data_IF_990023962935
#
_entry.id   IF_990023962935
#
_cell.length_a   1.000
_cell.length_b   1.000
_cell.length_c   1.000
_cell.angle_alpha   90.00
_cell.angle_beta   90.00
_cell.angle_gamma   90.00
#
_symmetry.space_group_name_H-M   'P 1'
#
loop_
_entity.id
_entity.type
_entity.pdbx_description
1 polymer ?
#
# COMPACT_ATOMS: atom_id res chain seq x y z
N UNK A 1 41.39 20.69 72.03
CA UNK A 1 39.97 20.38 71.61
C UNK A 1 39.69 21.88 70.20
N UNK A 2 39.91 21.21 69.68
CA UNK A 2 39.10 21.84 68.00
C UNK A 2 39.26 20.68 67.25
N UNK A 3 38.85 20.08 67.13
CA UNK A 3 38.46 19.42 65.31
C UNK A 3 37.17 17.88 65.51
N UNK A 4 36.17 18.58 65.71
CA UNK A 4 34.74 17.54 65.27
C UNK A 4 33.85 18.24 64.28
N UNK A 5 34.00 19.49 63.58
CA UNK A 5 33.27 20.00 63.17
C UNK A 5 33.10 20.69 61.48
N UNK A 6 34.06 19.92 60.91
CA UNK A 6 34.75 20.10 59.71
C UNK A 6 34.07 19.28 58.51
N UNK A 7 33.42 18.38 58.85
CA UNK A 7 33.35 16.68 58.16
C UNK A 7 32.38 16.71 57.96
N UNK A 8 30.99 16.99 58.77
CA UNK A 8 29.59 17.40 58.00
C UNK A 8 28.78 17.94 57.19
N UNK A 9 29.65 18.70 56.96
CA UNK A 9 28.85 19.59 55.86
C UNK A 9 29.74 19.67 54.05
N UNK A 10 30.34 18.63 53.82
CA UNK A 10 30.71 17.99 52.55
C UNK A 10 30.38 16.71 51.99
N UNK A 11 29.01 16.23 53.04
CA UNK A 11 28.80 14.82 52.67
C UNK A 11 27.27 15.19 52.14
N UNK A 12 26.86 16.23 52.33
CA UNK A 12 25.58 16.69 51.70
C UNK A 12 25.22 17.54 50.38
N UNK A 13 26.62 17.77 49.92
CA UNK A 13 26.62 18.38 48.69
C UNK A 13 27.17 17.85 47.48
N UNK A 14 27.36 16.35 47.92
CA UNK A 14 27.32 14.94 46.88
C UNK A 14 26.46 14.22 46.33
N UNK A 15 25.28 14.44 46.75
CA UNK A 15 23.78 13.82 47.01
C UNK A 15 23.29 14.69 46.29
N UNK A 16 23.38 15.58 45.74
CA UNK A 16 22.07 16.49 44.89
C UNK A 16 22.82 16.49 43.58
N UNK A 17 23.74 16.07 42.66
CA UNK A 17 24.11 16.26 41.69
C UNK A 17 23.52 14.78 41.29
N UNK A 18 22.68 13.89 41.06
CA UNK A 18 23.17 12.59 40.99
C UNK A 18 21.72 11.83 40.48
N UNK A 19 20.77 13.15 40.18
CA UNK A 19 19.18 13.32 39.89
C UNK A 19 19.00 14.50 38.52
N UNK A 20 20.47 14.26 37.98
CA UNK A 20 20.49 14.54 36.54
C UNK A 20 20.89 13.78 35.43
N UNK A 21 19.60 13.00 34.77
CA UNK A 21 20.07 12.31 33.14
C UNK A 21 19.50 10.85 33.26
N UNK A 22 18.49 10.63 33.65
CA UNK A 22 18.16 9.85 33.13
C UNK A 22 17.97 10.11 31.96
N UNK A 23 18.68 9.71 30.86
CA UNK A 23 18.20 10.09 29.46
C UNK A 23 17.25 9.70 28.97
N UNK A 24 15.77 9.66 29.10
CA UNK A 24 14.75 8.65 28.63
C UNK A 24 14.99 8.65 27.56
N UNK A 25 14.98 7.10 27.05
CA UNK A 25 15.61 6.75 25.53
C UNK A 25 14.28 7.35 24.73
N UNK A 26 14.55 8.03 23.50
CA UNK A 26 13.86 8.22 22.82
C UNK A 26 13.01 7.36 22.40
N UNK A 27 11.41 7.86 22.56
CA UNK A 27 10.45 7.33 22.56
C UNK A 27 10.48 6.58 20.99
N UNK A 28 10.72 5.42 20.26
CA UNK A 28 10.37 5.13 18.92
C UNK A 28 9.24 4.19 18.51
N UNK A 29 8.92 4.84 17.29
CA UNK A 29 7.89 3.91 16.62
C UNK A 29 8.62 3.13 15.39
N UNK A 30 8.45 2.02 15.33
CA UNK A 30 8.61 0.74 14.43
C UNK A 30 7.63 0.88 13.35
N UNK A 31 8.04 1.27 12.18
CA UNK A 31 7.09 1.35 11.34
C UNK A 31 7.47 0.60 10.29
N UNK A 32 6.37 -0.37 9.37
CA UNK A 32 6.44 -1.37 8.86
C UNK A 32 5.70 -0.92 7.46
N UNK A 33 5.95 -0.40 6.27
CA UNK A 33 5.49 0.41 5.58
C UNK A 33 6.14 0.05 4.04
N UNK A 34 5.30 1.02 3.13
CA UNK A 34 5.97 0.66 1.68
C UNK A 34 6.89 1.96 1.33
N UNK A 35 7.47 1.62 0.22
CA UNK A 35 8.72 2.62 -0.47
C UNK A 35 8.25 3.95 -0.67
N UNK A 36 8.51 5.13 -0.35
CA UNK A 36 7.79 6.20 -0.53
C UNK A 36 6.56 6.52 0.19
N UNK A 37 6.25 6.02 1.28
CA UNK A 37 5.63 6.30 2.10
C UNK A 37 6.05 6.92 3.53
N UNK A 38 7.11 7.25 3.84
CA UNK A 38 7.78 7.56 4.75
C UNK A 38 9.19 8.78 4.71
N UNK A 39 9.19 9.44 3.31
CA UNK A 39 10.04 10.21 3.10
C UNK A 39 10.92 11.08 4.43
N UNK A 40 12.30 11.33 3.97
CA UNK A 40 13.49 11.21 5.06
C UNK A 40 12.87 12.60 5.50
N UNK A 41 12.49 13.75 4.97
CA UNK A 41 12.10 14.79 5.52
C UNK A 41 10.77 15.11 6.41
N UNK A 42 9.91 14.15 5.91
CA UNK A 42 8.36 13.94 6.80
C UNK A 42 8.67 13.38 7.86
N UNK A 43 9.53 11.92 8.32
CA UNK A 43 10.13 11.83 9.22
C UNK A 43 11.62 12.92 10.34
N UNK A 44 11.57 13.17 9.47
CA UNK A 44 12.41 14.43 10.31
C UNK A 44 11.46 15.26 11.13
N UNK A 45 10.66 15.53 10.13
CA UNK A 45 9.57 16.86 11.03
C UNK A 45 8.58 16.63 12.60
N UNK A 46 8.71 14.90 11.75
CA UNK A 46 7.77 14.14 12.98
C UNK A 46 8.61 14.00 14.07
N UNK A 47 10.00 13.58 14.42
CA UNK A 47 10.52 13.55 14.95
C UNK A 47 10.98 15.07 16.14
N UNK A 48 11.16 15.80 14.95
CA UNK A 48 11.33 17.17 15.58
C UNK A 48 10.26 17.76 16.14
N UNK A 49 9.21 17.61 15.65
CA UNK A 49 7.66 18.15 16.50
C UNK A 49 7.58 17.03 18.07
N UNK A 50 7.64 15.98 18.16
CA UNK A 50 7.11 15.01 18.87
C UNK A 50 8.53 14.40 19.95
N UNK A 51 9.89 14.64 19.32
CA UNK A 51 10.63 13.57 19.96
C UNK A 51 10.63 11.70 19.98
N UNK A 52 9.73 11.96 19.27
CA UNK A 52 9.52 9.93 18.61
C UNK A 52 10.50 9.62 17.81
N UNK A 53 11.50 9.12 17.65
CA UNK A 53 12.28 8.36 16.48
C UNK A 53 11.52 7.72 15.81
N UNK A 54 11.55 7.75 14.43
CA UNK A 54 10.80 6.82 13.66
C UNK A 54 11.84 5.86 12.98
N UNK A 55 11.98 4.46 13.05
CA UNK A 55 12.17 3.45 12.50
C UNK A 55 11.50 2.86 11.06
N UNK A 56 12.35 2.97 10.24
CA UNK A 56 11.37 2.85 9.16
C UNK A 56 12.09 1.22 8.56
N UNK A 57 11.58 0.34 8.23
CA UNK A 57 11.53 -0.98 7.37
C UNK A 57 9.84 -1.02 6.18
N UNK A 58 10.97 -0.83 5.00
CA UNK A 58 10.35 -1.01 3.75
C UNK A 58 9.68 -2.86 3.40
N UNK A 59 8.50 -2.71 2.93
CA UNK A 59 7.92 -3.87 2.28
C UNK A 59 6.92 -4.08 1.67
N UNK A 60 6.13 -5.33 1.52
CA UNK A 60 4.83 -4.69 0.61
C UNK A 60 3.75 -6.08 1.48
N UNK A 61 2.85 -5.90 0.90
CA UNK A 61 1.33 -7.08 1.98
C UNK A 61 1.84 -8.24 2.21
N UNK A 62 2.52 -9.00 1.34
CA UNK A 62 2.53 -10.39 1.63
C UNK A 62 3.83 -10.63 2.54
N UNK A 63 4.91 -9.77 2.16
CA UNK A 63 5.99 -10.00 3.45
C UNK A 63 5.16 -9.25 4.73
N UNK A 64 4.78 -7.77 4.78
CA UNK A 64 4.12 -7.99 6.03
C UNK A 64 3.36 -8.63 6.56
N UNK A 65 2.21 -8.91 6.13
CA UNK A 65 2.14 -10.21 6.77
C UNK A 65 2.19 -11.43 7.06
N UNK A 66 3.75 -12.44 6.03
CA UNK A 66 4.40 -13.41 6.31
C UNK A 66 5.07 -13.13 7.41
N UNK A 67 5.88 -11.51 8.15
CA UNK A 67 6.50 -11.13 8.86
C UNK A 67 5.66 -10.84 10.48
N UNK A 68 4.55 -10.06 10.28
CA UNK A 68 3.40 -10.37 11.66
C UNK A 68 3.00 -11.80 11.56
N UNK A 69 2.41 -12.75 11.24
CA UNK A 69 2.56 -14.16 11.35
C UNK A 69 3.31 -14.77 11.90
N UNK A 70 4.81 -14.63 11.72
CA UNK A 70 5.96 -15.00 12.44
C UNK A 70 6.38 -14.94 13.93
N UNK A 71 6.08 -13.62 13.84
CA UNK A 71 6.18 -12.82 15.33
C UNK A 71 4.57 -12.78 15.85
N UNK A 72 3.95 -13.27 15.51
CA UNK A 72 2.28 -12.95 15.84
C UNK A 72 2.22 -11.53 16.34
N UNK A 73 2.26 -10.68 15.68
CA UNK A 73 1.83 -9.17 15.67
C UNK A 73 3.07 -8.71 16.57
N UNK A 74 4.43 -9.02 16.36
CA UNK A 74 5.36 -8.58 16.73
C UNK A 74 6.40 -7.56 16.21
N UNK A 75 6.97 -6.55 17.14
CA UNK A 75 8.12 -6.38 16.03
C UNK A 75 7.91 -5.06 15.37
N UNK A 76 6.95 -4.34 15.11
CA UNK A 76 6.51 -3.13 14.99
C UNK A 76 5.48 -2.77 15.88
N UNK A 77 5.49 -1.63 15.40
CA UNK A 77 4.04 -0.36 16.25
C UNK A 77 2.91 0.01 15.06
N UNK A 78 3.13 0.01 14.06
CA UNK A 78 2.69 0.65 12.92
C UNK A 78 2.75 0.09 11.84
N UNK A 79 1.75 -0.56 10.96
CA UNK A 79 2.32 -1.32 9.83
C UNK A 79 1.00 -0.47 9.05
N UNK A 80 1.31 -0.50 7.19
CA UNK A 80 0.61 0.13 6.21
C UNK A 80 0.37 -1.00 5.17
N UNK A 81 -0.69 -1.94 5.47
CA UNK A 81 -0.87 -2.72 4.40
C UNK A 81 -2.03 -2.61 3.99
N UNK A 82 -2.42 -3.22 2.75
CA UNK A 82 -3.81 -2.49 1.91
C UNK A 82 -4.89 -2.72 2.35
N UNK A 83 -6.29 -2.47 2.32
CA UNK A 83 -7.10 -2.72 3.16
C UNK A 83 -7.81 -3.71 3.02
N UNK A 84 -7.49 -4.73 1.67
CA UNK A 84 -8.62 -5.91 1.43
C UNK A 84 -7.18 -7.01 1.75
N UNK A 85 -6.50 -6.79 3.13
CA UNK A 85 -5.43 -7.33 3.98
C UNK A 85 -5.64 -7.26 4.89
N UNK A 86 -6.51 -6.91 5.61
CA UNK A 86 -6.73 -6.80 6.90
C UNK A 86 -7.84 -7.87 7.21
N UNK A 87 -8.85 -7.74 7.11
CA UNK A 87 -10.03 -8.93 7.54
C UNK A 87 -9.86 -10.45 7.81
N UNK A 88 -9.09 -10.80 6.32
CA UNK A 88 -8.68 -11.94 6.25
C UNK A 88 -7.58 -12.34 7.32
N UNK A 89 -6.61 -11.92 7.39
CA UNK A 89 -5.04 -12.02 8.18
C UNK A 89 -5.90 -11.46 9.92
N UNK A 90 -6.65 -11.23 10.18
CA UNK A 90 -7.03 -11.20 11.04
C UNK A 90 -7.87 -11.77 11.46
N UNK A 91 -8.91 -12.20 11.03
CA UNK A 91 -9.70 -13.78 11.48
C UNK A 91 -9.16 -14.95 10.97
N UNK A 92 -7.73 -15.20 10.63
CA UNK A 92 -7.04 -16.40 10.80
C UNK A 92 -5.59 -16.26 11.89
N UNK A 93 -5.40 -15.39 12.01
CA UNK A 93 -3.98 -15.31 12.60
C UNK A 93 -3.83 -14.26 13.52
N UNK A 94 -4.93 -13.66 13.57
CA UNK A 94 -4.89 -12.33 15.08
C UNK A 94 -4.09 -11.19 15.00
N UNK A 95 -3.16 -10.80 13.54
CA UNK A 95 -1.92 -10.41 14.17
C UNK A 95 -1.78 -8.91 14.19
N UNK A 96 -3.25 -7.98 14.21
CA UNK A 96 -3.73 -6.81 14.34
C UNK A 96 -4.50 -6.20 15.89
N UNK A 97 -4.46 -5.47 16.24
CA UNK A 97 -4.91 -4.84 17.13
C UNK A 97 -6.12 -3.87 17.07
N UNK A 98 -7.16 -4.10 17.63
CA UNK A 98 -8.35 -2.69 17.22
C UNK A 98 -8.18 -1.64 17.46
N UNK A 99 -8.47 -0.65 16.63
CA UNK A 99 -7.98 0.53 16.57
C UNK A 99 -9.19 1.41 17.67
N UNK A 100 -8.53 2.30 18.50
CA UNK A 100 -9.44 3.19 19.40
C UNK A 100 -9.43 4.62 18.10
N UNK A 101 -10.89 4.21 17.46
CA UNK A 101 -11.15 5.83 16.99
C UNK A 101 -11.25 6.93 17.78
N UNK A 102 -11.08 6.89 19.12
CA UNK A 102 -10.95 8.29 19.90
C UNK A 102 -9.95 9.05 19.80
N UNK A 103 -8.70 8.04 19.45
CA UNK A 103 -7.46 8.97 19.42
C UNK A 103 -7.32 9.05 17.86
N UNK A 104 -8.17 9.12 16.67
CA UNK A 104 -8.04 9.33 15.51
C UNK A 104 -9.10 10.48 15.53
N UNK A 105 -8.69 11.70 14.73
CA UNK A 105 -8.51 13.16 14.22
C UNK A 105 -9.12 12.84 13.03
N UNK A 106 -10.73 12.50 12.84
CA UNK A 106 -11.53 11.52 11.73
C UNK A 106 -12.07 12.66 10.73
N UNK A 107 -11.94 14.26 11.31
CA UNK A 107 -11.93 15.26 10.69
C UNK A 107 -10.65 15.74 9.19
N UNK A 108 -9.66 15.31 9.83
CA UNK A 108 -8.49 15.09 8.82
C UNK A 108 -8.31 14.16 7.36
N UNK A 109 -9.50 13.01 7.54
CA UNK A 109 -9.61 12.30 6.87
C UNK A 109 -11.03 12.97 5.85
N UNK A 110 -10.82 12.14 4.56
CA UNK A 110 -12.17 12.26 3.49
C UNK A 110 -13.00 11.31 4.00
N UNK A 111 -14.28 11.94 4.49
CA UNK A 111 -15.02 11.27 5.00
C UNK A 111 -15.78 9.61 4.25
N UNK A 112 -16.15 10.05 3.60
CA UNK A 112 -16.36 8.50 2.26
C UNK A 112 -15.24 7.49 2.64
N UNK A 113 -14.27 7.79 2.49
CA UNK A 113 -12.82 7.19 2.24
C UNK A 113 -12.61 6.47 3.63
N UNK A 114 -13.08 7.08 4.86
CA UNK A 114 -12.73 6.57 6.23
C UNK A 114 -13.94 5.66 6.80
N UNK A 115 -15.31 5.58 6.20
CA UNK A 115 -16.21 4.89 6.45
C UNK A 115 -16.16 3.82 5.66
N UNK A 116 -15.78 3.90 4.43
CA UNK A 116 -15.40 2.40 3.29
C UNK A 116 -14.84 1.99 3.92
N UNK A 117 -13.38 2.38 4.72
CA UNK A 117 -12.02 1.22 4.80
C UNK A 117 -12.64 0.86 6.19
N UNK A 118 -13.21 1.82 7.25
CA UNK A 118 -13.64 1.03 8.14
C UNK A 118 -14.47 -0.31 8.17
N UNK A 119 -15.44 0.01 6.87
CA UNK A 119 -15.82 -1.01 6.99
C UNK A 119 -15.62 -2.36 6.26
N UNK A 120 -14.40 -2.22 5.40
CA UNK A 120 -13.73 -3.03 4.63
C UNK A 120 -12.76 -4.12 5.97
N UNK A 121 -12.24 -3.25 7.20
CA UNK A 121 -11.29 -3.57 7.78
C UNK A 121 -11.88 -4.13 9.02
N UNK A 122 -13.18 -4.02 9.62
CA UNK A 122 -13.95 -4.94 10.33
C UNK A 122 -14.21 -5.92 10.23
N UNK A 123 -13.64 -6.44 11.75
CA UNK A 123 -13.60 -8.21 12.12
C UNK A 123 -14.52 -8.11 13.73
N UNK A 124 -15.54 -9.07 13.80
CA UNK A 124 -16.19 -8.89 14.65
C UNK A 124 -16.27 -7.81 15.69
N UNK A 125 -16.76 -6.84 14.62
CA UNK A 125 -17.18 -5.57 15.50
C UNK A 125 -16.19 -4.45 15.35
N UNK A 126 -15.04 -5.21 15.52
CA UNK A 126 -13.67 -4.11 15.83
C UNK A 126 -13.22 -3.57 14.83
N UNK A 127 -12.48 -2.08 14.25
CA UNK A 127 -12.44 -1.77 13.31
C UNK A 127 -10.52 -2.20 13.51
N UNK A 128 -10.02 -2.34 12.61
CA UNK A 128 -8.46 -3.07 12.46
C UNK A 128 -7.65 -2.02 11.39
N UNK A 129 -8.33 -0.68 10.13
CA UNK A 129 -7.86 0.04 9.81
C UNK A 129 -8.39 1.00 9.25
N UNK A 130 -7.46 1.94 8.89
CA UNK A 130 -8.00 3.38 8.83
C UNK A 130 -7.39 3.89 7.33
N UNK A 131 -7.62 4.60 6.34
CA UNK A 131 -6.72 4.55 4.91
C UNK A 131 -6.06 5.65 5.15
N UNK A 132 -5.21 5.42 4.27
CA UNK A 132 -3.96 6.30 3.77
C UNK A 132 -3.67 7.40 2.94
N UNK A 133 -2.72 6.15 1.72
CA UNK A 133 -2.88 6.49 0.74
C UNK A 133 -3.85 5.58 -0.34
N UNK A 134 -4.17 5.67 -1.54
CA UNK A 134 -4.85 5.17 -2.39
C UNK A 134 -4.41 5.39 -4.24
N UNK A 135 -4.98 4.42 -4.91
CA UNK A 135 -4.31 4.79 -6.44
C UNK A 135 -4.89 3.37 -6.99
N UNK A 136 -4.54 3.06 -7.87
CA UNK A 136 -5.30 1.59 -9.16
C UNK A 136 -4.05 1.13 -10.19
N UNK A 137 -4.73 -0.22 -9.96
CA UNK A 137 -3.74 -0.68 -10.95
C UNK A 137 -4.84 -0.82 -12.34
N UNK A 138 -3.71 -0.26 -13.66
CA UNK A 138 -4.31 -0.48 -15.26
C UNK A 138 -3.35 -1.02 -16.45
N UNK A 139 -3.60 -0.11 -17.69
CA UNK A 139 -2.05 -0.36 -18.28
C UNK A 139 -1.54 0.87 -18.11
N UNK A 140 -0.58 0.55 -18.62
CA UNK A 140 0.75 1.56 -19.09
C UNK A 140 1.05 1.07 -20.66
N UNK A 141 0.84 1.74 -21.39
CA UNK A 141 1.39 1.42 -22.72
C UNK A 141 1.93 2.61 -23.11
N UNK A 142 2.86 2.33 -24.46
CA UNK A 142 3.61 3.02 -25.57
C UNK A 142 2.35 3.03 -26.80
N UNK A 143 1.54 3.86 -26.80
CA UNK A 143 0.56 4.32 -27.35
C UNK A 143 1.08 4.64 -29.11
N UNK A 144 2.34 4.72 -29.58
CA UNK A 144 3.13 4.60 -30.63
C UNK A 144 3.31 3.20 -31.27
N UNK A 145 3.91 2.68 -29.96
CA UNK A 145 3.68 1.14 -30.44
C UNK A 145 2.60 0.05 -30.23
N UNK A 146 1.40 0.49 -29.53
CA UNK A 146 0.53 -0.71 -29.14
C UNK A 146 -0.45 0.04 -28.98
N UNK A 147 -0.97 1.00 -30.29
CA UNK A 147 -2.28 1.69 -29.76
C UNK A 147 -3.22 0.92 -29.84
N UNK A 148 -3.22 -0.29 -29.84
CA UNK A 148 -4.54 -0.59 -30.29
C UNK A 148 -5.21 -1.67 -28.24
N UNK A 149 -4.13 -1.13 -27.53
CA UNK A 149 -4.06 -1.89 -26.32
C UNK A 149 -4.96 -1.33 -25.54
N UNK A 150 -6.00 -1.65 -25.10
CA UNK A 150 -7.31 -0.63 -23.95
C UNK A 150 -8.11 -1.38 -23.17
N UNK A 151 -7.54 -3.01 -23.12
CA UNK A 151 -7.63 -3.97 -21.65
C UNK A 151 -6.69 -4.77 -21.41
N UNK A 152 -7.41 -5.63 -20.60
CA UNK A 152 -5.60 -6.92 -19.44
C UNK A 152 -5.89 -7.83 -20.66
N UNK A 153 -6.94 -7.82 -21.53
CA UNK A 153 -6.61 -9.03 -22.66
C UNK A 153 -5.42 -8.99 -23.48
N UNK A 154 -5.79 -7.52 -24.02
CA UNK A 154 -5.25 -6.94 -25.18
C UNK A 154 -3.80 -7.11 -24.66
N UNK A 155 -2.95 -7.30 -23.68
CA UNK A 155 -1.78 -8.03 -23.41
C UNK A 155 -1.07 -9.29 -23.94
N UNK A 156 -2.39 -10.08 -24.32
CA UNK A 156 -2.39 -11.34 -24.97
C UNK A 156 -2.16 -11.60 -26.30
N UNK A 157 -2.35 -9.75 -26.87
CA UNK A 157 -2.71 -10.15 -28.40
C UNK A 157 -1.59 -10.07 -29.17
N UNK A 158 -1.31 -10.72 -30.39
CA UNK A 158 -0.41 -10.47 -31.25
C UNK A 158 0.67 -9.19 -31.58
N UNK A 159 -0.20 -8.32 -31.18
CA UNK A 159 0.43 -6.46 -31.29
C UNK A 159 1.28 -6.64 -29.89
N UNK A 160 1.61 -7.03 -28.83
CA UNK A 160 2.16 -6.83 -27.90
C UNK A 160 3.43 -8.09 -27.46
N UNK A 161 3.49 -9.29 -28.80
CA UNK A 161 3.82 -10.14 -28.26
C UNK A 161 5.47 -10.10 -28.46
N UNK A 162 5.92 -10.72 -27.01
CA UNK A 162 6.99 -10.51 -26.66
C UNK A 162 7.42 -9.17 -25.87
N UNK A 163 6.18 -8.51 -25.61
CA UNK A 163 6.85 -7.34 -25.43
C UNK A 163 5.80 -6.62 -24.36
N UNK A 164 4.91 -7.67 -23.66
CA UNK A 164 4.07 -7.20 -22.57
C UNK A 164 4.81 -7.52 -21.35
N UNK A 165 3.92 -6.88 -20.05
CA UNK A 165 4.67 -7.62 -18.97
C UNK A 165 3.46 -7.06 -17.84
N UNK A 166 3.45 -8.03 -17.23
CA UNK A 166 2.37 -7.87 -16.03
C UNK A 166 3.04 -8.80 -14.54
N UNK A 167 2.30 -8.65 -13.58
CA UNK A 167 3.12 -8.92 -12.16
C UNK A 167 2.34 -10.32 -12.27
N UNK A 168 3.03 -11.46 -11.80
CA UNK A 168 2.72 -12.66 -11.40
C UNK A 168 1.97 -12.79 -9.75
N UNK A 169 1.30 -11.75 -9.42
CA UNK A 169 0.62 -12.04 -8.60
C UNK A 169 -1.25 -11.66 -8.73
N UNK A 170 -1.84 -11.76 -7.44
CA UNK A 170 -3.28 -11.52 -7.46
C UNK A 170 -4.04 -10.37 -8.28
N UNK A 171 -3.36 -9.17 -7.88
CA UNK A 171 -4.04 -7.94 -9.34
C UNK A 171 -4.14 -8.32 -10.56
N UNK A 172 -3.54 -9.63 -11.47
CA UNK A 172 -3.03 -10.08 -12.47
C UNK A 172 -4.51 -11.19 -12.63
N UNK A 173 -4.48 -11.55 -11.54
CA UNK A 173 -6.04 -12.59 -11.82
C UNK A 173 -7.15 -11.94 -11.79
N UNK A 174 -7.37 -10.80 -10.43
CA UNK A 174 -8.38 -10.13 -10.42
C UNK A 174 -8.64 -9.30 -12.08
N UNK A 175 -7.95 -8.77 -12.62
CA UNK A 175 -7.57 -8.16 -13.72
C UNK A 175 -8.59 -8.79 -14.77
N UNK A 176 -7.96 -10.00 -14.81
CA UNK A 176 -8.10 -11.05 -16.28
C UNK A 176 -9.80 -11.59 -16.06
N UNK A 177 -10.12 -12.15 -14.89
CA UNK A 177 -11.38 -12.18 -14.45
C UNK A 177 -12.71 -10.94 -14.87
N UNK A 178 -11.68 -10.04 -14.62
CA UNK A 178 -12.96 -8.82 -14.74
C UNK A 178 -12.84 -8.53 -16.34
N UNK A 179 -11.63 -8.79 -17.32
CA UNK A 179 -11.42 -8.74 -18.71
C UNK A 179 -12.30 -9.50 -19.30
N UNK A 180 -12.41 -10.92 -18.79
CA UNK A 180 -13.25 -12.20 -19.15
C UNK A 180 -14.56 -12.66 -18.56
N UNK A 181 -15.14 -11.23 -18.44
CA UNK A 181 -17.06 -10.92 -17.94
C UNK A 181 -16.92 -11.43 -16.52
N UNK A 182 -16.09 -12.05 -16.06
CA UNK A 182 -16.20 -12.52 -14.64
C UNK A 182 -16.05 -11.95 -13.24
N UNK A 183 -16.97 -11.57 -12.26
CA UNK A 183 -16.71 -10.82 -10.70
C UNK A 183 -16.20 -12.09 -9.56
N UNK A 184 -14.80 -11.50 -9.79
CA UNK A 184 -14.12 -12.23 -8.61
C UNK A 184 -14.44 -11.96 -7.33
N UNK A 185 -15.12 -10.86 -6.91
CA UNK A 185 -15.65 -10.39 -6.01
C UNK A 185 -17.22 -10.18 -5.40
N UNK A 186 -17.86 -11.33 -6.39
CA UNK A 186 -19.37 -11.16 -6.16
C UNK A 186 -19.14 -13.40 -5.59
N UNK A 187 -17.80 -13.76 -6.31
CA UNK A 187 -17.76 -15.37 -5.69
C UNK A 187 -16.82 -15.67 -4.46
N UNK A 188 -16.54 -14.37 -3.79
CA UNK A 188 -15.62 -14.30 -2.34
C UNK A 188 -16.16 -15.27 -1.33
N UNK A 189 -17.90 -15.13 -1.17
CA UNK A 189 -18.35 -16.14 -0.47
C UNK A 189 -18.97 -17.56 -0.86
N UNK A 190 -18.11 -18.25 -2.11
CA UNK A 190 -18.50 -19.05 -2.69
C UNK A 190 -17.00 -19.79 -3.13
N UNK A 191 -15.89 -20.51 -2.16
CA UNK A 191 -14.78 -21.01 -2.47
C UNK A 191 -14.93 -21.62 -3.75
N UNK A 192 -15.32 -22.71 -3.94
CA UNK A 192 -16.04 -23.70 -4.89
C UNK A 192 -16.12 -23.05 -6.77
N UNK A 193 -16.98 -22.24 -6.62
CA UNK A 193 -17.15 -21.42 -7.49
C UNK A 193 -15.87 -20.38 -7.83
N UNK A 194 -15.07 -19.49 -6.76
CA UNK A 194 -14.25 -19.08 -6.90
C UNK A 194 -13.03 -19.91 -7.75
N UNK A 195 -12.76 -21.09 -7.01
CA UNK A 195 -12.02 -21.68 -7.30
C UNK A 195 -12.05 -21.97 -8.59
N UNK A 196 -13.30 -22.57 -9.66
CA UNK A 196 -13.39 -22.57 -10.76
C UNK A 196 -13.10 -21.87 -11.59
N UNK A 197 -13.21 -20.30 -11.28
CA UNK A 197 -12.85 -18.89 -11.96
C UNK A 197 -11.76 -18.66 -12.06
N UNK A 198 -11.44 -18.78 -10.63
CA UNK A 198 -9.54 -18.64 -10.99
C UNK A 198 -8.63 -19.62 -11.53
N UNK A 199 -9.06 -21.14 -11.87
CA UNK A 199 -8.71 -22.38 -13.12
C UNK A 199 -8.75 -22.00 -13.94
N UNK A 200 -9.59 -20.99 -14.17
CA UNK A 200 -10.30 -20.29 -15.85
C UNK A 200 -9.43 -19.14 -15.93
N UNK A 201 -8.90 -18.67 -15.27
CA UNK A 201 -8.18 -17.36 -15.32
C UNK A 201 -6.53 -17.55 -15.67
N UNK A 202 -6.13 -18.99 -14.84
CA UNK A 202 -5.16 -19.50 -14.86
C UNK A 202 -4.99 -20.16 -15.96
N UNK A 203 -5.96 -20.45 -16.89
CA UNK A 203 -5.49 -21.51 -18.17
C UNK A 203 -5.35 -19.87 -19.24
N UNK A 204 -6.12 -19.09 -19.14
CA UNK A 204 -6.08 -17.47 -19.99
C UNK A 204 -4.35 -17.07 -19.79
N UNK A 205 -4.17 -16.89 -18.80
CA UNK A 205 -2.78 -16.40 -18.44
C UNK A 205 -1.82 -17.77 -18.97
N UNK A 206 -1.63 -18.35 -19.04
CA UNK A 206 -1.02 -19.43 -19.55
C UNK A 206 -0.64 -19.74 -20.79
N UNK A 207 -2.00 -19.17 -21.53
CA UNK A 207 -1.99 -18.69 -23.05
C UNK A 207 -1.08 -17.28 -23.97
N UNK A 208 -1.56 -16.57 -22.55
CA UNK A 208 -1.06 -15.46 -22.69
C UNK A 208 0.38 -14.97 -22.94
N UNK A 209 1.10 -16.25 -21.86
CA UNK A 209 2.99 -16.07 -21.58
C UNK A 209 3.55 -15.70 -22.33
N UNK A 210 3.30 -16.50 -24.02
CA UNK A 210 4.10 -16.22 -24.89
C UNK A 210 4.36 -14.92 -25.52
N UNK A 211 3.38 -13.58 -25.12
CA UNK A 211 3.45 -12.19 -25.13
C UNK A 211 4.57 -11.63 -24.26
N UNK A 212 4.43 -12.40 -23.16
CA UNK A 212 5.28 -11.87 -21.58
C UNK A 212 6.79 -11.95 -21.95
N UNK A 213 7.48 -10.87 -22.03
CA UNK A 213 8.75 -10.56 -21.94
C UNK A 213 9.40 -11.00 -20.49
N UNK A 214 8.60 -10.58 -19.34
CA UNK A 214 8.98 -11.14 -18.43
C UNK A 214 7.87 -10.89 -16.96
N UNK A 215 7.75 -11.56 -15.85
CA UNK A 215 6.89 -11.15 -14.71
C UNK A 215 7.72 -10.15 -13.97
N UNK A 216 6.96 -8.97 -13.61
CA UNK A 216 8.03 -7.91 -13.22
C UNK A 216 7.30 -8.01 -11.52
N UNK A 217 8.51 -7.64 -10.50
CA UNK A 217 8.59 -7.32 -9.15
C UNK A 217 8.04 -6.18 -8.58
N UNK A 218 9.62 -5.61 -8.65
CA UNK A 218 9.77 -4.60 -8.20
C UNK A 218 9.23 -3.23 -10.35
N UNK A 219 9.00 -2.00 -9.33
CA UNK A 219 8.44 -1.05 -10.35
C UNK A 219 9.69 -0.41 -10.82
N UNK A 220 11.24 -0.23 -10.45
CA UNK A 220 11.65 0.18 -11.51
C UNK A 220 12.55 -0.80 -12.33
N UNK A 221 12.66 -1.56 -12.24
CA UNK A 221 12.57 -2.67 -13.36
C UNK A 221 11.44 -2.57 -14.46
N UNK A 222 10.37 -2.58 -14.12
CA UNK A 222 9.41 -2.33 -15.72
C UNK A 222 9.76 -1.07 -15.66
N UNK A 223 9.86 -0.09 -15.15
CA UNK A 223 9.77 1.20 -15.77
C UNK A 223 11.23 1.51 -16.67
N UNK A 224 11.89 0.81 -16.29
CA UNK A 224 13.17 0.51 -17.22
C UNK A 224 13.02 0.38 -18.33
N UNK A 225 12.44 -1.14 -18.70
CA UNK A 225 12.00 -1.76 -19.99
C UNK A 225 11.10 -0.75 -20.74
N UNK A 226 10.34 -0.25 -19.98
CA UNK A 226 9.57 0.71 -20.59
C UNK A 226 9.92 1.77 -21.43
N UNK A 227 10.94 2.30 -20.70
CA UNK A 227 11.54 3.20 -21.11
C UNK A 227 12.71 2.93 -22.16
N UNK A 228 13.08 1.97 -22.27
CA UNK A 228 14.12 0.91 -23.61
C UNK A 228 13.13 0.19 -24.64
N UNK A 229 11.85 0.44 -24.24
CA UNK A 229 11.10 -0.08 -25.45
C UNK A 229 10.95 -1.85 -25.68
N UNK A 230 11.82 -2.46 -24.28
CA UNK A 230 11.50 -3.99 -24.24
C UNK A 230 10.33 -3.94 -24.01
N UNK A 231 9.76 -3.40 -22.83
CA UNK A 231 8.23 -3.42 -22.98
C UNK A 231 7.69 -2.69 -23.81
N UNK A 232 6.29 -2.76 -24.01
CA UNK A 232 5.66 -1.48 -24.88
C UNK A 232 4.49 -1.70 -24.15
N UNK A 233 3.55 -2.37 -23.54
CA UNK A 233 2.89 -2.50 -22.49
C UNK A 233 2.69 -3.62 -21.33
N UNK A 234 2.03 -2.77 -20.14
CA UNK A 234 1.85 -3.89 -18.77
C UNK A 234 0.86 -3.46 -18.44
N UNK A 235 0.30 -4.41 -17.49
CA UNK A 235 -0.19 -3.98 -16.33
C UNK A 235 0.60 -3.20 -15.24
N UNK A 236 0.26 -2.25 -14.85
CA UNK A 236 1.26 -1.46 -13.80
C UNK A 236 0.20 -0.33 -13.24
N UNK A 237 0.95 -0.02 -11.63
CA UNK A 237 0.39 1.12 -10.91
C UNK A 237 0.08 2.56 -12.11
N UNK A 238 -0.68 3.07 -11.83
CA UNK A 238 -1.07 4.54 -12.07
C UNK A 238 0.01 5.58 -12.22
N UNK A 239 1.00 5.53 -11.01
CA UNK A 239 1.63 6.46 -10.44
C UNK A 239 3.09 5.83 -11.79
N UNK A 240 3.33 4.91 -11.70
CA UNK A 240 4.69 4.48 -12.72
C UNK A 240 4.15 5.27 -14.07
N UNK A 241 3.37 4.97 -15.11
CA UNK A 241 2.35 5.49 -15.60
C UNK A 241 2.62 7.10 -15.89
N UNK A 242 2.00 7.52 -14.97
CA UNK A 242 2.15 8.80 -15.39
C UNK A 242 3.59 9.76 -14.86
N UNK A 243 4.72 9.03 -14.31
CA UNK A 243 5.81 9.18 -14.38
C UNK A 243 6.81 9.26 -15.54
N UNK A 244 6.08 8.28 -16.35
CA UNK A 244 6.69 7.50 -18.44
C UNK A 244 6.43 8.73 -18.52
N UNK A 245 4.56 9.36 -18.93
CA UNK A 245 4.21 10.21 -19.11
C UNK A 245 4.54 11.63 -19.33
N UNK A 246 5.26 11.64 -18.17
CA UNK A 246 6.15 12.74 -17.99
C UNK A 246 6.95 13.12 -18.84
N UNK A 247 8.26 12.05 -18.99
CA UNK A 247 9.38 11.53 -19.76
C UNK A 247 8.98 11.43 -21.06
N UNK A 248 8.09 10.66 -21.16
CA UNK A 248 8.11 10.72 -22.87
C UNK A 248 6.18 10.72 -22.81
N UNK A 249 5.58 11.36 -23.67
CA UNK A 249 4.00 11.63 -23.91
C UNK A 249 3.59 10.55 -24.68
N UNK A 250 4.37 9.65 -25.31
CA UNK A 250 3.57 8.89 -26.23
C UNK A 250 2.98 7.26 -25.04
N UNK A 251 3.74 7.46 -23.85
CA UNK A 251 3.61 6.51 -23.03
C UNK A 251 2.53 7.02 -21.98
N UNK A 252 1.16 6.43 -21.97
CA UNK A 252 0.22 6.78 -21.38
C UNK A 252 -0.12 6.08 -20.09
N UNK A 253 -0.55 6.00 -18.76
CA UNK A 253 -1.55 5.29 -18.25
C UNK A 253 -3.31 5.16 -18.75
N UNK A 254 -3.35 4.32 -18.76
CA UNK A 254 -4.99 3.84 -19.63
C UNK A 254 -6.15 3.15 -18.30
N UNK A 255 -6.65 3.49 -18.12
CA UNK A 255 -8.01 2.77 -17.63
C UNK A 255 -8.58 1.63 -18.41
N UNK A 256 -8.31 0.44 -17.97
CA UNK A 256 -8.58 -0.60 -18.85
C UNK A 256 -10.44 -0.25 -18.74
N UNK A 257 -10.82 -1.19 -19.76
CA UNK A 257 -12.48 -0.97 -20.61
C UNK A 257 -12.72 -1.99 -19.36
N UNK A 258 -12.25 -3.26 -19.39
CA UNK A 258 -13.14 -4.04 -18.00
C UNK A 258 -12.57 -3.32 -16.74
N UNK A 259 -12.33 -1.96 -16.33
CA UNK A 259 -12.31 -1.33 -15.05
C UNK A 259 -11.06 -1.74 -14.39
N UNK A 260 -10.27 -0.52 -14.28
CA UNK A 260 -8.91 -0.15 -13.42
C UNK A 260 -9.11 -0.87 -11.76
N UNK A 261 -8.48 -1.53 -10.98
CA UNK A 261 -8.40 -1.90 -9.73
C UNK A 261 -8.05 -1.20 -9.03
N UNK A 262 -9.28 -0.32 -8.03
CA UNK A 262 -8.44 0.45 -7.11
C UNK A 262 -8.25 -0.08 -5.49
N UNK A 263 -7.44 0.40 -5.15
CA UNK A 263 -6.76 -0.22 -3.36
C UNK A 263 -6.82 1.15 -2.87
N UNK A 264 -6.78 0.61 -1.80
CA UNK A 264 -6.23 1.52 -0.45
C UNK A 264 -5.47 1.30 0.68
N UNK A 265 -4.44 1.79 0.76
CA UNK A 265 -3.36 1.30 1.67
C UNK A 265 -4.08 2.01 3.30
N UNK A 266 -3.60 1.52 4.03
CA UNK A 266 -4.41 1.83 5.22
C UNK A 266 -3.14 1.77 6.42
N UNK A 267 -3.68 2.56 8.00
CA UNK A 267 -2.61 2.50 9.12
C UNK A 267 -3.25 1.44 9.52
N UNK A 268 -2.38 0.50 10.06
CA UNK A 268 -3.02 -0.92 11.10
C UNK A 268 -1.99 -0.98 12.08
N UNK A 269 -2.73 -0.93 13.46
CA UNK A 269 -1.64 -1.32 14.66
C UNK A 269 -1.66 -2.78 14.69
N UNK A 270 -0.28 -3.35 14.68
CA UNK A 270 -0.02 -4.97 14.83
C UNK A 270 -0.15 -4.91 16.34
N UNK A 271 -0.74 -6.83 16.73
CA UNK A 271 -0.99 -7.15 17.49
C UNK A 271 -0.43 -7.05 18.87
N UNK A 272 0.89 -7.04 18.86
CA UNK A 272 1.75 -7.17 20.04
C UNK A 272 2.67 -5.60 19.67
N UNK A 273 2.21 -4.38 19.29
CA UNK A 273 2.88 -2.97 19.21
C UNK A 273 3.07 -2.33 20.42
N UNK A 274 4.05 -1.85 20.53
CA UNK A 274 4.61 -1.61 21.94
C UNK A 274 4.37 0.10 22.62
N UNK A 275 4.02 0.49 21.29
CA UNK A 275 4.03 1.76 20.96
C UNK A 275 2.43 2.58 20.29
N UNK A 276 1.75 2.30 20.87
CA UNK A 276 0.19 2.68 20.27
C UNK A 276 0.08 4.29 19.84
N UNK A 277 0.71 4.77 21.31
CA UNK A 277 0.39 6.42 21.32
C UNK A 277 1.79 6.71 20.39
N UNK A 278 2.84 6.49 20.11
CA UNK A 278 3.40 6.93 18.84
C UNK A 278 3.14 6.48 17.64
N UNK A 279 2.15 5.66 17.61
CA UNK A 279 1.18 5.35 16.12
C UNK A 279 0.36 5.56 15.93
N UNK A 280 -1.15 6.56 16.65
CA UNK A 280 -1.71 7.26 16.71
C UNK A 280 -0.88 8.80 16.48
N UNK A 281 -0.31 8.95 16.90
CA UNK A 281 0.35 10.32 16.75
C UNK A 281 1.24 10.92 14.99
N UNK A 282 1.44 9.16 14.84
CA UNK A 282 1.90 9.12 13.35
C UNK A 282 0.87 9.13 12.56
N UNK A 283 -0.28 8.82 12.70
CA UNK A 283 -1.51 8.76 11.80
C UNK A 283 -2.08 10.15 11.70
N UNK A 284 -2.44 10.81 13.15
CA UNK A 284 -2.81 11.86 13.00
C UNK A 284 -1.92 13.57 12.19
N UNK A 285 -0.42 12.86 12.29
CA UNK A 285 0.20 13.51 11.55
C UNK A 285 0.36 13.73 10.02
N UNK A 286 0.41 12.31 10.21
CA UNK A 286 0.12 11.78 8.32
C UNK A 286 -0.46 12.33 7.53
N UNK A 287 -1.84 12.25 8.39
CA UNK A 287 -3.07 12.94 7.80
C UNK A 287 -3.37 14.61 7.63
N UNK A 288 -2.76 15.34 8.29
CA UNK A 288 -2.75 16.67 8.61
C UNK A 288 -2.48 17.22 6.50
N UNK A 289 -3.06 18.36 6.01
CA UNK A 289 -3.44 17.88 4.39
C UNK A 289 -1.84 18.17 4.15
N UNK A 290 -0.91 19.07 4.92
CA UNK A 290 0.17 19.94 3.98
C UNK A 290 1.36 18.60 4.05
N UNK A 291 0.93 17.66 5.42
CA UNK A 291 2.06 16.41 5.49
C UNK A 291 1.76 15.41 4.65
N UNK A 292 -0.23 15.22 3.98
CA UNK A 292 -0.54 14.35 3.35
C UNK A 292 0.12 14.97 1.95
N UNK A 293 -0.15 15.77 1.82
CA UNK A 293 0.19 16.33 0.13
C UNK A 293 1.11 16.04 -0.18
N UNK A 294 2.47 16.02 0.82
CA UNK A 294 3.77 16.10 0.60
C UNK A 294 4.38 14.41 0.45
N UNK A 295 3.81 13.40 1.34
CA UNK A 295 3.77 11.87 1.14
C UNK A 295 3.43 11.42 0.35
N UNK A 296 1.89 12.29 -0.46
CA UNK A 296 1.01 11.96 -1.81
C UNK A 296 2.13 12.20 -3.44
N UNK A 297 2.88 13.30 -3.19
CA UNK A 297 3.59 13.98 -3.92
C UNK A 297 4.77 12.36 -3.80
N UNK A 298 6.03 12.20 -2.54
CA UNK A 298 6.54 11.47 -2.99
C UNK A 298 5.93 10.12 -3.55
N UNK A 299 5.14 9.59 -2.44
CA UNK A 299 4.71 7.91 -3.23
C UNK A 299 4.22 8.24 -5.18
N UNK A 300 3.96 9.50 -5.51
CA UNK A 300 3.15 9.54 -6.60
C UNK A 300 1.62 9.15 -7.01
N UNK A 301 0.69 9.06 -5.48
CA UNK A 301 0.07 8.51 -5.62
C UNK A 301 -1.18 9.40 -5.47
N UNK A 302 -2.56 9.27 -4.48
CA UNK A 302 -3.34 10.19 -3.93
C UNK A 302 -3.56 9.58 -2.53
N UNK A 303 -4.24 10.81 -1.86
CA UNK A 303 -4.12 10.53 -0.34
C UNK A 303 -5.55 10.77 0.32
N UNK A 304 -6.00 9.85 1.34
CA UNK A 304 -7.08 9.95 1.96
C UNK A 304 -7.58 11.00 2.76
N UNK A 305 -6.40 11.88 3.07
CA UNK A 305 -6.37 13.21 4.07
C UNK A 305 -7.46 14.13 3.49
N UNK A 306 -8.26 14.83 4.13
CA UNK A 306 -9.25 16.40 3.62
C UNK A 306 -8.52 17.10 3.43
N UNK A 307 -8.97 17.74 1.89
CA UNK A 307 -7.92 19.14 1.79
C UNK A 307 -6.68 19.04 1.31
N UNK A 308 -6.25 17.86 1.57
CA UNK A 308 -4.88 17.29 0.87
C UNK A 308 -4.40 18.42 -0.38
N UNK A 309 -5.80 17.41 -1.70
CA UNK A 309 -6.00 17.87 -3.10
C UNK A 309 -5.88 19.30 -3.07
N UNK A 310 -6.13 20.18 -2.50
CA UNK A 310 -5.88 21.39 -2.80
C UNK A 310 -4.44 22.34 -2.81
N UNK A 311 -3.61 21.34 -1.81
CA UNK A 311 -2.41 21.52 -2.06
C UNK A 311 -1.30 20.81 -2.70
N UNK A 312 -1.82 19.91 -3.27
CA UNK A 312 -1.26 19.11 -4.00
C UNK A 312 -1.07 19.80 -5.95
N UNK A 313 0.33 19.97 -5.94
CA UNK A 313 0.97 20.64 -6.82
C UNK A 313 1.24 19.80 -8.01
N UNK A 314 1.20 20.55 -9.29
CA UNK A 314 2.01 19.53 -10.45
C UNK A 314 1.26 18.70 -11.39
N UNK A 315 1.31 18.02 -11.69
CA UNK A 315 0.65 17.37 -13.18
C UNK A 315 -0.25 16.30 -12.88
N UNK A 316 -0.03 15.88 -11.48
CA UNK A 316 -1.13 14.61 -10.97
C UNK A 316 -2.43 14.23 -11.58
N UNK A 317 -3.00 15.56 -10.83
CA UNK A 317 -4.35 15.95 -11.42
C UNK A 317 -4.83 15.81 -12.47
N UNK A 318 -4.00 16.44 -13.58
CA UNK A 318 -4.27 16.71 -14.76
C UNK A 318 -3.89 15.08 -15.71
N UNK A 319 -3.03 14.18 -15.20
CA UNK A 319 -2.86 12.87 -15.44
C UNK A 319 -3.86 12.13 -15.13
N UNK A 320 -4.56 12.06 -13.92
CA UNK A 320 -5.53 12.03 -13.39
C UNK A 320 -6.86 12.05 -14.25
N UNK A 321 -7.15 13.33 -14.41
CA UNK A 321 -7.92 13.35 -15.24
C UNK A 321 -8.27 13.15 -16.45
N UNK A 322 -7.11 12.84 -17.52
CA UNK A 322 -7.19 12.15 -18.51
C UNK A 322 -6.78 10.94 -18.46
N UNK A 323 -6.48 10.73 -17.47
CA UNK A 323 -6.32 8.89 -17.46
C UNK A 323 -7.94 8.28 -17.02
N UNK A 324 -9.13 9.16 -16.53
CA UNK A 324 -9.60 8.62 -15.85
C UNK A 324 -11.16 9.89 -16.45
N UNK A 325 -11.41 9.31 -17.36
CA UNK A 325 -12.75 10.37 -17.39
C UNK A 325 -13.98 9.51 -16.98
N UNK A 326 -14.88 10.35 -16.79
CA UNK A 326 -16.07 10.29 -15.83
C UNK A 326 -17.04 8.66 -15.55
N UNK A 327 -16.76 7.87 -17.24
CA UNK A 327 -16.77 6.33 -16.92
C UNK A 327 -15.74 5.43 -16.67
N UNK A 328 -14.97 5.71 -16.76
CA UNK A 328 -13.80 4.72 -16.36
C UNK A 328 -13.56 5.18 -14.53
N UNK A 329 -13.94 6.05 -13.78
CA UNK A 329 -13.76 6.42 -12.90
C UNK A 329 -15.17 5.46 -12.13
N UNK A 330 -16.55 5.44 -12.90
CA UNK A 330 -17.69 4.81 -12.38
C UNK A 330 -17.39 3.38 -12.51
N UNK A 331 -16.61 3.06 -13.04
CA UNK A 331 -16.02 1.55 -13.30
C UNK A 331 -14.83 1.08 -12.68
N UNK A 332 -14.40 1.79 -11.45
CA UNK A 332 -13.17 1.25 -10.75
C UNK A 332 -13.88 0.00 -9.93
N UNK A 333 -13.17 -1.07 -10.06
CA UNK A 333 -13.31 -2.10 -9.30
C UNK A 333 -12.68 -2.12 -7.92
N UNK A 334 -12.82 -1.46 -7.02
CA UNK A 334 -12.27 -1.37 -5.55
C UNK A 334 -11.99 -2.52 -5.01
N UNK A 335 -10.49 -3.05 -4.23
CA UNK A 335 -10.67 -3.97 -3.71
C UNK A 335 -11.49 -4.43 -2.53
N UNK A 336 -12.70 -5.70 -2.07
CA UNK A 336 -13.22 -5.34 -1.22
C UNK A 336 -12.55 -6.04 0.10
N UNK A 337 -12.59 -6.27 1.24
CA UNK A 337 -12.07 -7.43 2.31
C UNK A 337 -12.04 -8.51 1.55
N UNK A 338 -10.98 -9.52 1.56
CA UNK A 338 -10.55 -10.95 1.07
C UNK A 338 -10.70 -11.55 2.14
N UNK A 339 -11.91 -12.41 1.96
CA UNK A 339 -11.96 -13.60 3.16
C UNK A 339 -11.30 -14.37 3.10
N UNK A 340 -10.92 -15.37 4.58
CA UNK A 340 -9.92 -16.31 4.70
C UNK A 340 -10.01 -17.56 3.50
N UNK A 341 -8.99 -18.08 3.36
CA UNK A 341 -8.76 -18.70 2.73
C UNK A 341 -8.51 -18.80 1.18
N UNK A 342 -8.67 -17.46 1.02
CA UNK A 342 -9.14 -17.13 -1.37
C UNK A 342 -7.68 -17.00 -1.30
N UNK A 343 -6.46 -16.35 -0.21
CA UNK A 343 -4.97 -16.73 -0.90
C UNK A 343 -4.29 -17.65 -1.37
N UNK A 344 -5.26 -18.67 -0.41
CA UNK A 344 -4.48 -20.05 -0.80
C UNK A 344 -4.83 -20.34 -2.32
N UNK A 345 -6.22 -20.35 -2.35
CA UNK A 345 -6.43 -20.63 -4.12
C UNK A 345 -6.25 -19.74 -4.89
N UNK A 346 -5.51 -18.56 -4.67
CA UNK A 346 -5.07 -17.65 -5.65
C UNK A 346 -3.21 -18.04 -5.89
N UNK A 347 -2.69 -18.47 -4.63
CA UNK A 347 -1.49 -18.69 -4.88
C UNK A 347 -0.95 -20.04 -5.49
N UNK A 348 -1.84 -21.50 -5.37
CA UNK A 348 -2.11 -22.32 -6.11
C UNK A 348 -1.89 -22.02 -7.54
N UNK A 349 -3.18 -20.93 -7.94
CA UNK A 349 -3.11 -20.61 -9.64
C UNK A 349 -2.09 -19.78 -10.10
N UNK A 350 -1.24 -19.21 -8.97
CA UNK A 350 -0.06 -18.25 -9.41
C UNK A 350 1.25 -18.98 -9.34
N UNK A 351 1.45 -20.38 -8.62
CA UNK A 351 2.52 -20.82 -8.17
C UNK A 351 2.80 -21.74 -10.02
N UNK A 352 1.74 -22.33 -10.33
CA UNK A 352 1.53 -22.63 -11.54
C UNK A 352 2.06 -21.67 -13.10
N UNK A 353 1.83 -20.75 -12.89
CA UNK A 353 1.91 -19.67 -14.21
C UNK A 353 2.96 -19.65 -13.64
N UNK A 354 3.86 -19.36 -12.74
CA UNK A 354 4.76 -18.99 -12.35
C UNK A 354 6.13 -19.77 -12.98
N UNK A 355 5.45 -21.57 -12.35
CA UNK A 355 6.61 -22.16 -13.00
C UNK A 355 6.90 -23.08 -14.38
N UNK A 356 5.79 -22.52 -15.04
CA UNK A 356 6.01 -22.84 -16.43
C UNK A 356 6.50 -21.50 -17.03
N UNK A 357 7.16 -21.21 -16.20
CA UNK A 357 8.13 -19.95 -17.25
C UNK A 357 9.53 -20.18 -17.09
#
# INVERSE_FOLDING_TARGET
MLTKRASLKLATALAALMVAGAAQAAEKLRLLTWADYAPADIVQQFTKETGIEVEVTLSNNEEMISKLRATQGAGFDLVQPSQDRIAGPQTEFGIYKPLDLSKIKSDLFIGSMLEATKKNTTVDGKVYGVPHIWGTDGLVVNTKAAANVADYNDLCGDAVAGKASFRAKRPTLIAFAFANGMDPFAAYNDPKAYTAMMEKVGAKLAECKKNVKFFWDGKDQLLNAIRSGEVVAAMAWDTGGWKLNSENPEIKFIAPKSGALGWVDTFAIPAKGRNDDAAYKWINFNMRPEIAAKVAASAGNFTASNGADKLMQGKLKDQFAESFPKAAIDNIKWYPAVPAGIEEIEGKVLDRLKAGS
#
